data_IF_854910305175
#
_entry.id   IF_854910305175
#
_cell.length_a   1.000
_cell.length_b   1.000
_cell.length_c   1.000
_cell.angle_alpha   90.00
_cell.angle_beta   90.00
_cell.angle_gamma   90.00
#
_symmetry.space_group_name_H-M   'P 1'
#
loop_
_entity.id
_entity.type
_entity.pdbx_description
1 polymer ?
#
# COMPACT_ATOMS: atom_id res chain seq x y z
N UNK A 1 -87.92 34.87 -18.41
CA UNK A 1 -88.55 33.59 -17.85
C UNK A 1 -86.94 32.60 -17.73
N UNK A 2 -86.54 32.86 -16.87
CA UNK A 2 -85.42 32.06 -16.47
C UNK A 2 -85.61 30.78 -15.76
N UNK A 3 -84.24 29.90 -16.35
CA UNK A 3 -84.89 28.63 -15.60
C UNK A 3 -84.16 28.75 -14.30
N UNK A 4 -84.65 27.96 -13.59
CA UNK A 4 -84.38 27.90 -12.19
C UNK A 4 -83.14 27.04 -11.70
N UNK A 5 -82.30 27.20 -10.25
CA UNK A 5 -81.46 26.75 -9.89
C UNK A 5 -80.95 25.11 -9.85
N UNK A 6 -79.96 24.87 -10.93
CA UNK A 6 -79.87 22.80 -10.27
C UNK A 6 -80.02 22.81 -8.52
N UNK A 7 -80.40 21.91 -8.03
CA UNK A 7 -80.17 21.32 -6.63
C UNK A 7 -78.95 20.81 -6.92
N UNK A 8 -77.92 20.93 -5.90
CA UNK A 8 -76.75 20.13 -5.71
C UNK A 8 -77.33 18.75 -4.68
N UNK A 9 -77.17 17.63 -4.90
CA UNK A 9 -77.71 16.44 -4.51
C UNK A 9 -76.88 16.59 -3.22
N UNK A 10 -77.57 16.63 -1.70
CA UNK A 10 -76.80 16.23 -0.62
C UNK A 10 -76.72 15.07 0.06
N UNK A 11 -75.15 14.95 0.08
CA UNK A 11 -74.51 14.07 0.41
C UNK A 11 -74.83 14.10 1.97
N UNK A 12 -75.78 12.94 2.44
CA UNK A 12 -76.06 12.66 3.83
C UNK A 12 -74.65 11.81 4.03
N UNK A 13 -74.81 12.28 5.54
CA UNK A 13 -74.67 11.18 6.78
C UNK A 13 -74.32 10.15 6.53
N UNK A 14 -73.05 10.34 6.57
CA UNK A 14 -71.84 8.91 7.56
C UNK A 14 -70.45 9.68 8.16
N UNK A 15 -70.80 10.10 8.92
CA UNK A 15 -69.60 10.49 10.42
C UNK A 15 -69.29 11.67 10.72
N UNK A 16 -69.91 12.82 11.08
CA UNK A 16 -69.38 13.40 11.80
C UNK A 16 -68.30 12.99 13.22
N UNK A 17 -67.29 13.60 12.90
CA UNK A 17 -66.13 12.88 13.95
C UNK A 17 -66.69 13.28 15.16
N UNK A 18 -66.59 12.75 16.26
CA UNK A 18 -66.65 12.96 17.81
C UNK A 18 -65.45 14.47 18.02
N UNK A 19 -66.43 14.74 19.02
CA UNK A 19 -65.93 16.28 19.52
C UNK A 19 -64.66 16.35 20.17
N UNK A 20 -64.25 14.95 20.35
CA UNK A 20 -62.86 14.63 21.22
C UNK A 20 -62.17 13.30 20.44
N UNK A 21 -62.37 13.73 19.21
CA UNK A 21 -61.15 13.71 18.00
C UNK A 21 -60.59 14.38 18.27
N UNK A 22 -59.45 13.91 18.83
CA UNK A 22 -58.03 14.65 18.51
C UNK A 22 -57.53 14.38 17.06
N UNK A 23 -57.62 15.79 16.40
CA UNK A 23 -56.88 15.64 14.99
C UNK A 23 -55.24 15.40 15.62
N UNK A 24 -54.28 14.47 15.44
CA UNK A 24 -53.47 14.49 15.24
C UNK A 24 -52.53 15.38 13.97
N UNK A 25 -52.29 16.13 14.21
CA UNK A 25 -52.08 17.74 13.58
C UNK A 25 -50.92 17.20 13.03
N UNK A 26 -51.21 17.69 11.52
CA UNK A 26 -50.59 17.81 10.91
C UNK A 26 -49.11 17.32 10.98
N UNK A 27 -48.27 16.32 10.95
CA UNK A 27 -46.85 15.85 11.49
C UNK A 27 -46.30 17.23 10.34
N UNK A 28 -45.90 17.80 11.35
CA UNK A 28 -45.14 18.70 10.79
C UNK A 28 -43.94 18.00 9.79
N UNK A 29 -43.57 18.91 8.76
CA UNK A 29 -42.49 18.21 7.38
C UNK A 29 -41.60 17.64 8.21
N UNK A 30 -41.33 16.53 7.83
CA UNK A 30 -39.68 16.05 8.67
C UNK A 30 -38.95 17.39 8.73
N UNK A 31 -38.65 17.31 9.47
CA UNK A 31 -37.35 18.59 10.17
C UNK A 31 -35.94 17.56 9.72
N UNK A 32 -35.87 17.54 8.52
CA UNK A 32 -34.07 16.85 8.28
C UNK A 32 -33.18 17.66 8.96
N UNK A 33 -32.25 16.90 10.03
CA UNK A 33 -31.67 17.23 10.68
C UNK A 33 -29.99 18.43 9.82
N UNK A 34 -30.21 19.28 9.91
CA UNK A 34 -29.30 20.39 9.22
C UNK A 34 -28.30 19.98 10.21
N UNK A 35 -27.31 19.21 9.27
CA UNK A 35 -25.81 18.70 9.61
C UNK A 35 -24.94 20.38 9.76
N UNK A 36 -24.66 20.27 11.30
CA UNK A 36 -23.93 21.10 11.50
C UNK A 36 -22.26 20.74 11.02
N UNK A 37 -21.26 21.78 10.80
CA UNK A 37 -19.93 21.33 10.10
C UNK A 37 -19.33 20.58 11.23
N UNK A 38 -19.24 20.03 12.64
CA UNK A 38 -19.29 18.66 13.10
C UNK A 38 -20.28 17.37 12.86
N UNK A 39 -21.82 18.01 12.70
CA UNK A 39 -22.54 16.65 11.73
C UNK A 39 -21.95 16.14 10.81
N UNK A 40 -21.76 16.72 9.91
CA UNK A 40 -20.52 16.03 8.10
C UNK A 40 -19.52 16.06 8.74
N UNK A 41 -18.69 16.26 9.76
CA UNK A 41 -17.08 15.57 10.22
C UNK A 41 -17.93 13.81 10.81
N UNK A 42 -18.65 14.09 11.62
CA UNK A 42 -18.58 12.97 12.71
C UNK A 42 -19.70 12.02 11.16
N UNK A 43 -20.43 12.08 9.94
CA UNK A 43 -20.93 11.25 9.28
C UNK A 43 -19.91 10.46 8.63
N UNK A 44 -18.93 11.83 7.76
CA UNK A 44 -17.72 11.23 7.21
C UNK A 44 -17.02 10.16 7.96
N UNK A 45 -16.56 10.51 8.96
CA UNK A 45 -15.97 9.65 9.83
C UNK A 45 -16.89 7.90 10.28
N UNK A 46 -17.67 8.22 10.10
CA UNK A 46 -18.62 6.76 9.99
C UNK A 46 -18.26 6.11 9.32
N UNK A 47 -18.96 6.97 7.78
CA UNK A 47 -19.09 6.36 6.45
C UNK A 47 -17.55 5.70 6.32
N UNK A 48 -15.98 6.34 6.78
CA UNK A 48 -14.85 5.96 6.23
C UNK A 48 -14.32 4.70 7.04
N UNK A 49 -14.70 4.77 8.38
CA UNK A 49 -14.20 3.41 9.39
C UNK A 49 -15.79 2.30 9.41
N UNK A 50 -16.17 2.51 7.98
CA UNK A 50 -17.69 1.08 7.82
C UNK A 50 -16.42 -0.12 7.27
N UNK A 51 -16.96 -1.06 7.25
CA UNK A 51 -16.39 -2.27 6.34
C UNK A 51 -16.96 -2.21 5.04
N UNK A 52 -17.49 -1.42 4.93
CA UNK A 52 -18.75 -1.58 3.32
C UNK A 52 -17.45 -0.61 2.34
N UNK A 53 -17.08 0.91 3.57
CA UNK A 53 -16.06 1.25 2.48
C UNK A 53 -14.92 0.96 1.81
N UNK A 54 -13.97 0.21 3.06
CA UNK A 54 -12.77 -0.49 3.12
C UNK A 54 -13.13 -1.08 1.96
N UNK A 55 -14.08 -2.09 1.39
CA UNK A 55 -14.23 -3.17 0.63
C UNK A 55 -14.07 -2.35 -0.83
N UNK A 56 -14.82 -1.68 -0.91
CA UNK A 56 -15.19 -0.46 -1.95
C UNK A 56 -13.93 0.19 -2.53
N UNK A 57 -13.42 0.88 -1.53
CA UNK A 57 -11.83 1.17 -1.20
C UNK A 57 -10.62 0.27 -2.17
N UNK A 58 -10.86 -0.80 -1.09
CA UNK A 58 -9.88 -1.92 -1.71
C UNK A 58 -10.33 -2.29 -3.54
N UNK A 59 -11.55 -1.91 -3.91
CA UNK A 59 -11.83 -2.69 -5.16
C UNK A 59 -11.42 -1.47 -6.19
N UNK A 60 -11.77 -0.30 -5.51
CA UNK A 60 -11.49 1.20 -6.04
C UNK A 60 -9.89 0.99 -6.16
N UNK A 61 -8.93 0.86 -5.52
CA UNK A 61 -7.74 1.01 -5.36
C UNK A 61 -6.95 -0.30 -6.50
N UNK A 62 -7.95 -1.21 -6.68
CA UNK A 62 -7.39 -2.44 -7.74
C UNK A 62 -7.43 -2.18 -9.07
N UNK A 63 -9.01 -1.02 -9.75
CA UNK A 63 -9.26 -0.32 -11.00
C UNK A 63 -8.02 0.42 -10.74
N UNK A 64 -7.58 1.04 -10.16
CA UNK A 64 -6.44 2.35 -9.86
C UNK A 64 -5.57 1.94 -10.41
N UNK A 65 -5.01 0.59 -10.28
CA UNK A 65 -3.99 0.52 -10.40
C UNK A 65 -3.85 -0.22 -11.90
N UNK A 66 -4.44 -0.07 -12.62
CA UNK A 66 -4.42 -1.04 -13.91
C UNK A 66 -3.96 -0.48 -14.87
N UNK A 67 -3.90 1.54 -14.95
CA UNK A 67 -3.62 1.87 -15.59
C UNK A 67 -1.92 2.10 -15.30
N UNK A 68 -1.58 2.06 -14.50
CA UNK A 68 -0.16 1.93 -13.68
C UNK A 68 0.64 0.85 -14.46
N UNK A 69 0.30 -0.39 -14.86
CA UNK A 69 0.56 -1.75 -15.80
C UNK A 69 0.53 -1.57 -17.17
N UNK A 70 -0.36 -0.23 -17.48
CA UNK A 70 -0.53 -0.34 -19.00
C UNK A 70 0.47 1.22 -19.68
N UNK A 71 0.50 2.24 -18.81
CA UNK A 71 1.37 3.23 -19.27
C UNK A 71 2.76 2.55 -18.85
N UNK A 72 3.94 3.32 -19.31
CA UNK A 72 5.13 3.49 -18.98
C UNK A 72 5.31 4.38 -17.45
N UNK A 73 6.22 3.57 -16.41
CA UNK A 73 6.19 4.63 -15.59
C UNK A 73 7.17 5.52 -15.41
N UNK A 74 7.51 6.93 -14.89
CA UNK A 74 9.04 7.72 -14.75
C UNK A 74 9.80 6.98 -13.87
N UNK A 75 9.72 5.97 -13.07
CA UNK A 75 10.41 5.66 -11.89
C UNK A 75 11.25 4.21 -12.23
N UNK A 76 10.70 3.60 -13.32
CA UNK A 76 11.16 2.09 -13.84
C UNK A 76 11.30 2.17 -15.61
N UNK A 77 10.82 2.97 -16.60
CA UNK A 77 11.38 3.18 -17.68
C UNK A 77 11.08 4.80 -18.06
N UNK A 78 11.74 5.72 -17.48
CA UNK A 78 11.87 6.96 -18.16
C UNK A 78 12.20 7.36 -19.69
N UNK A 79 12.53 6.45 -20.39
CA UNK A 79 12.88 6.39 -21.94
C UNK A 79 11.44 5.67 -22.67
N UNK A 80 10.37 5.00 -22.08
CA UNK A 80 9.61 4.60 -22.43
C UNK A 80 8.46 5.72 -22.31
N UNK A 81 8.81 7.07 -21.60
CA UNK A 81 7.63 7.69 -20.87
C UNK A 81 8.04 9.19 -22.35
N UNK A 82 9.34 9.09 -22.66
CA UNK A 82 10.49 10.24 -23.74
C UNK A 82 9.39 9.56 -24.75
N UNK A 83 10.03 8.12 -25.24
CA UNK A 83 9.50 7.66 -26.70
C UNK A 83 7.70 7.68 -26.97
N UNK A 84 6.73 7.76 -25.40
CA UNK A 84 5.59 8.22 -25.82
C UNK A 84 5.29 9.49 -26.66
N UNK A 85 5.46 10.54 -25.70
CA UNK A 85 5.79 11.61 -26.21
C UNK A 85 6.19 12.08 -27.42
N UNK A 86 6.78 11.45 -27.99
CA UNK A 86 7.99 11.11 -29.16
C UNK A 86 6.06 11.05 -30.45
N UNK A 87 6.19 9.34 -30.11
CA UNK A 87 5.06 9.17 -30.74
C UNK A 87 2.99 9.60 -30.69
N UNK A 88 2.96 10.24 -29.55
CA UNK A 88 1.74 10.64 -29.21
C UNK A 88 1.80 12.34 -28.51
N UNK A 89 1.85 12.82 -29.43
CA UNK A 89 2.56 14.00 -29.06
C UNK A 89 1.34 15.36 -28.21
N UNK A 90 -0.09 14.95 -29.25
CA UNK A 90 -1.03 15.53 -29.11
C UNK A 90 -1.93 14.96 -27.58
N UNK A 91 -1.56 13.56 -27.42
CA UNK A 91 -1.94 13.32 -26.12
C UNK A 91 -1.19 13.23 -24.79
N UNK A 92 0.00 12.82 -25.14
CA UNK A 92 1.18 12.60 -24.49
C UNK A 92 0.42 13.81 -23.10
N UNK A 93 1.01 15.14 -23.03
CA UNK A 93 0.65 16.17 -22.22
C UNK A 93 -1.12 16.13 -21.28
N UNK A 94 -1.86 15.40 -22.13
CA UNK A 94 -3.38 14.92 -20.92
C UNK A 94 -3.39 14.07 -20.59
N UNK A 95 -2.83 12.67 -20.23
CA UNK A 95 -1.85 11.80 -19.96
C UNK A 95 -1.02 11.67 -18.60
N UNK A 96 0.08 12.73 -19.08
CA UNK A 96 0.54 13.44 -17.88
C UNK A 96 -0.27 14.05 -16.49
N UNK A 97 -1.33 15.19 -17.67
CA UNK A 97 -1.85 15.51 -16.48
C UNK A 97 -2.80 15.04 -15.72
N UNK A 98 -3.19 13.70 -16.30
CA UNK A 98 -3.73 12.81 -15.30
C UNK A 98 -3.04 11.90 -14.84
N UNK A 99 -2.03 12.32 -14.65
CA UNK A 99 -0.96 11.36 -13.64
C UNK A 99 -0.17 9.99 -14.06
N UNK A 100 -0.55 9.82 -15.04
CA UNK A 100 -0.42 8.13 -15.74
C UNK A 100 0.39 7.48 -16.09
N UNK A 101 1.69 8.46 -16.41
CA UNK A 101 3.03 8.05 -16.31
C UNK A 101 3.60 8.04 -14.92
N UNK A 102 3.28 8.13 -14.00
CA UNK A 102 3.18 7.96 -12.35
C UNK A 102 1.69 7.81 -11.33
N UNK A 103 1.75 6.82 -11.72
CA UNK A 103 -0.35 6.74 -11.13
C UNK A 103 0.32 6.22 -9.87
N UNK A 104 1.73 5.29 -9.57
CA UNK A 104 1.41 5.40 -7.57
C UNK A 104 2.44 6.45 -6.93
N UNK A 105 2.56 7.39 -7.61
CA UNK A 105 3.07 8.75 -6.77
C UNK A 105 1.90 10.16 -7.08
N UNK A 106 0.92 9.45 -8.00
CA UNK A 106 -0.57 10.84 -8.13
C UNK A 106 -1.39 10.98 -6.74
N UNK A 107 -1.79 12.41 -7.01
CA UNK A 107 -2.43 12.48 -5.52
C UNK A 107 -3.93 12.05 -6.20
N UNK A 108 -4.02 11.20 -6.45
CA UNK A 108 -5.70 10.77 -7.06
C UNK A 108 -5.20 9.27 -6.15
N UNK A 109 -4.03 8.71 -6.59
CA UNK A 109 -4.15 7.25 -6.39
C UNK A 109 -3.50 7.05 -4.98
N UNK A 110 -3.06 8.14 -4.36
CA UNK A 110 -2.51 8.92 -3.07
C UNK A 110 -3.89 8.80 -2.26
N UNK A 111 -4.83 9.23 -2.77
CA UNK A 111 -6.03 9.24 -1.61
C UNK A 111 -6.51 8.46 -1.62
N UNK A 112 -6.51 7.52 -2.92
CA UNK A 112 -6.92 6.13 -2.27
C UNK A 112 -6.93 5.60 -1.33
N UNK A 113 -5.29 5.01 -1.51
CA UNK A 113 -4.83 4.32 -0.41
C UNK A 113 -4.54 4.76 0.82
N UNK A 114 -4.64 6.31 0.92
CA UNK A 114 -4.82 6.94 2.24
C UNK A 114 -6.06 6.98 3.12
N UNK A 115 -7.11 7.17 2.41
CA UNK A 115 -8.27 6.64 2.63
C UNK A 115 -8.99 5.15 3.34
N UNK A 116 -7.52 4.07 2.44
CA UNK A 116 -7.92 2.92 2.72
C UNK A 116 -7.12 2.59 4.12
N UNK A 117 -5.68 3.02 4.59
CA UNK A 117 -4.95 3.10 5.80
C UNK A 117 -5.96 3.78 6.89
N UNK A 118 -6.69 5.17 6.81
CA UNK A 118 -7.29 5.91 7.74
C UNK A 118 -8.94 5.12 8.16
N UNK A 119 -9.27 4.45 7.02
CA UNK A 119 -10.19 3.28 7.19
C UNK A 119 -10.16 2.09 8.20
N UNK A 120 -8.73 1.69 7.89
CA UNK A 120 -8.10 0.40 8.33
C UNK A 120 -7.62 0.81 9.65
N UNK A 121 -7.52 1.73 10.04
CA UNK A 121 -7.03 2.32 11.65
C UNK A 121 -8.63 2.76 11.87
N UNK A 122 -9.01 3.29 11.53
CA UNK A 122 -10.54 3.43 12.22
C UNK A 122 -11.81 2.24 12.49
N UNK A 123 -11.29 1.48 11.56
CA UNK A 123 -11.90 -0.07 11.92
C UNK A 123 -11.28 -0.99 12.86
N UNK A 124 -9.84 -0.97 12.78
CA UNK A 124 -9.31 -1.64 14.20
C UNK A 124 -9.65 -1.16 15.45
N UNK A 125 -9.29 0.05 15.70
CA UNK A 125 -9.19 0.57 16.91
C UNK A 125 -10.59 0.40 18.36
N UNK A 126 -11.61 0.57 17.20
CA UNK A 126 -12.62 0.28 17.90
C UNK A 126 -13.15 -1.06 18.53
N UNK A 127 -12.78 -2.07 17.20
CA UNK A 127 -13.13 -3.35 17.43
C UNK A 127 -12.38 -3.89 18.56
N UNK A 128 -10.37 -3.76 18.56
CA UNK A 128 -9.64 -4.44 19.24
C UNK A 128 -10.12 -3.37 20.69
N UNK A 129 -10.42 -2.66 20.96
CA UNK A 129 -10.68 -2.00 22.19
C UNK A 129 -12.24 -3.14 22.97
N UNK A 130 -13.39 -2.94 21.97
CA UNK A 130 -14.40 -4.21 22.19
C UNK A 130 -14.28 -5.23 22.43
N UNK A 131 -12.99 -5.87 21.66
CA UNK A 131 -12.64 -7.69 21.80
C UNK A 131 -11.58 -7.74 22.99
N UNK A 132 -10.95 -6.86 22.97
CA UNK A 132 -10.33 -6.81 24.64
C UNK A 132 -10.82 -6.79 25.50
N UNK A 133 -12.14 -5.74 25.96
CA UNK A 133 -13.24 -5.68 26.72
C UNK A 133 -13.92 -7.31 27.13
N UNK A 134 -13.99 -7.74 26.15
CA UNK A 134 -14.66 -8.60 26.25
C UNK A 134 -13.97 -9.89 26.49
N UNK A 135 -12.69 -9.76 26.07
CA UNK A 135 -11.86 -10.88 26.76
C UNK A 135 -11.69 -11.10 28.12
N UNK A 136 -11.10 -9.91 28.83
CA UNK A 136 -11.05 -9.49 30.04
C UNK A 136 -13.00 -9.88 31.42
N UNK A 137 -14.05 -9.64 30.65
CA UNK A 137 -15.28 -9.67 31.05
C UNK A 137 -15.29 -11.66 31.41
N UNK A 138 -15.99 -11.63 32.63
CA UNK A 138 -16.55 -12.85 32.77
C UNK A 138 -17.95 -13.25 31.69
N UNK A 139 -17.67 -14.49 31.66
CA UNK A 139 -19.01 -15.14 30.72
C UNK A 139 -20.43 -14.63 30.96
N UNK A 140 -21.37 -13.99 30.07
CA UNK A 140 -22.66 -13.22 30.39
C UNK A 140 -23.61 -14.69 30.94
N UNK A 141 -23.98 -13.56 32.27
CA UNK A 141 -25.40 -14.31 33.03
C UNK A 141 -25.98 -15.28 32.35
N UNK A 142 -26.78 -16.10 32.36
CA UNK A 142 -27.32 -17.33 31.92
C UNK A 142 -28.88 -16.60 31.87
N UNK A 143 -29.61 -16.38 30.97
CA UNK A 143 -30.44 -15.57 30.18
C UNK A 143 -31.85 -16.03 31.02
N UNK A 144 -32.47 -15.58 31.93
CA UNK A 144 -33.39 -16.10 32.60
C UNK A 144 -34.60 -17.12 31.97
N UNK A 145 -34.83 -17.03 30.83
CA UNK A 145 -35.91 -18.08 29.80
C UNK A 145 -35.39 -18.62 28.94
N UNK A 146 -34.62 -19.75 29.39
CA UNK A 146 -33.40 -20.87 28.40
C UNK A 146 -34.84 -21.65 27.14
N UNK A 147 -35.76 -21.44 27.40
CA UNK A 147 -36.63 -22.01 26.16
C UNK A 147 -36.73 -21.01 25.11
N UNK A 148 -36.31 -19.65 25.02
CA UNK A 148 -36.31 -18.18 23.80
C UNK A 148 -34.97 -18.72 23.47
N UNK A 149 -34.04 -19.89 23.65
CA UNK A 149 -32.79 -20.03 22.84
C UNK A 149 -33.27 -21.00 21.91
N UNK A 150 -32.34 -21.02 20.73
CA UNK A 150 -32.99 -21.96 19.71
C UNK A 150 -32.25 -23.31 20.15
N UNK A 151 -30.83 -23.17 20.91
CA UNK A 151 -30.95 -24.52 21.34
C UNK A 151 -30.69 -24.51 23.13
N UNK A 152 -31.73 -25.42 23.21
CA UNK A 152 -31.88 -25.43 24.76
C UNK A 152 -32.34 -27.10 24.91
N UNK A 153 -32.08 -27.50 26.03
CA UNK A 153 -32.30 -28.99 26.30
C UNK A 153 -32.67 -29.04 28.13
N UNK A 154 -33.72 -29.47 28.20
CA UNK A 154 -33.70 -29.70 30.02
C UNK A 154 -34.32 -31.23 30.02
N UNK A 155 -33.19 -31.48 31.27
CA UNK A 155 -33.26 -32.62 31.69
C UNK A 155 -33.57 -32.87 33.20
N UNK A 156 -34.17 -33.66 33.63
CA UNK A 156 -34.26 -33.75 35.23
C UNK A 156 -33.86 -35.28 35.62
N UNK A 157 -33.25 -35.12 36.89
CA UNK A 157 -32.27 -35.58 37.60
C UNK A 157 -32.75 -36.12 38.63
N UNK A 158 -33.48 -37.55 39.18
CA UNK A 158 -33.42 -38.13 40.23
C UNK A 158 -32.35 -38.79 41.02
N UNK A 159 -31.63 -37.25 41.23
CA UNK A 159 -30.51 -37.92 42.06
C UNK A 159 -30.86 -37.06 43.65
N UNK A 160 -31.06 -37.45 44.73
CA UNK A 160 -30.86 -36.88 45.96
C UNK A 160 -30.48 -36.62 46.67
N UNK A 161 -29.12 -37.34 46.05
CA UNK A 161 -27.91 -37.55 47.07
C UNK A 161 -26.85 -35.75 46.75
N UNK A 162 -26.93 -35.50 45.45
CA UNK A 162 -26.36 -34.22 45.54
C UNK A 162 -27.03 -33.01 45.34
N UNK A 163 -26.10 -32.45 45.95
CA UNK A 163 -26.73 -30.67 45.96
C UNK A 163 -26.43 -30.05 44.66
N UNK A 164 -27.71 -28.83 44.01
CA UNK A 164 -27.57 -27.62 43.06
C UNK A 164 -26.42 -27.07 42.96
N UNK A 165 -25.53 -27.29 44.23
CA UNK A 165 -24.06 -26.36 44.26
C UNK A 165 -22.71 -27.24 43.80
N UNK A 166 -22.82 -28.96 44.15
CA UNK A 166 -22.07 -29.92 43.75
C UNK A 166 -22.03 -30.23 42.15
N UNK A 167 -23.45 -30.26 41.89
CA UNK A 167 -23.84 -30.12 40.71
C UNK A 167 -23.37 -29.17 39.61
N UNK A 168 -23.42 -28.16 40.33
CA UNK A 168 -22.66 -26.96 39.09
C UNK A 168 -21.43 -26.95 39.63
N UNK A 169 -20.40 -27.38 40.29
CA UNK A 169 -19.37 -27.37 40.75
C UNK A 169 -18.45 -28.54 39.65
N UNK A 170 -19.19 -29.58 39.81
CA UNK A 170 -18.82 -30.89 38.54
C UNK A 170 -18.70 -29.91 37.34
N UNK A 171 -19.90 -29.90 37.10
CA UNK A 171 -20.26 -28.90 35.80
C UNK A 171 -18.95 -27.96 35.34
N UNK A 172 -18.82 -27.18 36.49
CA UNK A 172 -17.56 -26.24 36.13
C UNK A 172 -16.18 -26.92 35.84
N UNK A 173 -15.62 -28.09 36.58
CA UNK A 173 -14.64 -28.05 36.77
C UNK A 173 -14.68 -29.60 34.83
N UNK A 174 -15.43 -29.73 34.45
CA UNK A 174 -15.67 -30.37 33.18
C UNK A 174 -15.66 -29.69 32.01
N UNK A 175 -16.44 -27.95 32.08
CA UNK A 175 -16.40 -27.11 31.40
C UNK A 175 -14.69 -26.74 31.23
N UNK A 176 -14.05 -26.60 32.18
CA UNK A 176 -12.78 -25.93 32.24
C UNK A 176 -12.21 -26.74 31.65
N UNK A 177 -12.02 -28.27 32.12
CA UNK A 177 -11.16 -29.22 31.22
C UNK A 177 -11.09 -29.10 30.18
N UNK A 178 -12.36 -29.10 29.33
CA UNK A 178 -12.23 -29.01 27.62
C UNK A 178 -11.76 -27.66 27.58
N UNK A 179 -11.46 -26.50 28.06
CA UNK A 179 -10.75 -25.08 27.78
C UNK A 179 -12.09 -24.27 27.94
N UNK A 180 -13.21 -24.23 28.56
CA UNK A 180 -13.90 -22.91 28.59
C UNK A 180 -13.72 -22.12 29.63
N UNK A 181 -13.89 -20.66 29.31
CA UNK A 181 -13.89 -20.04 30.29
C UNK A 181 -15.10 -19.92 31.40
N UNK A 182 -14.98 -20.12 32.57
CA UNK A 182 -16.35 -20.85 33.43
C UNK A 182 -16.38 -19.37 33.94
N UNK A 183 -17.85 -19.01 34.76
CA UNK A 183 -18.47 -18.44 35.93
C UNK A 183 -19.69 -18.86 36.14
N UNK A 184 -19.62 -18.78 37.97
CA UNK A 184 -21.05 -19.68 38.26
C UNK A 184 -21.68 -17.73 38.84
N UNK A 185 -22.79 -18.19 38.37
CA UNK A 185 -23.96 -16.93 38.93
C UNK A 185 -25.07 -17.57 39.79
N UNK A 186 -25.65 -17.55 41.02
CA UNK A 186 -26.78 -17.43 41.44
C UNK A 186 -28.01 -17.27 41.19
N UNK A 187 -29.03 -18.10 40.99
CA UNK A 187 -30.12 -17.90 40.24
C UNK A 187 -31.27 -17.74 40.90
N UNK A 188 -31.63 -17.19 42.10
CA UNK A 188 -32.34 -17.02 42.53
C UNK A 188 -32.75 -18.50 43.86
N UNK A 189 -33.25 -18.20 44.79
CA UNK A 189 -33.53 -19.29 45.78
C UNK A 189 -32.16 -20.11 45.66
N UNK A 190 -32.18 -21.54 46.00
CA UNK A 190 -31.10 -22.84 45.57
C UNK A 190 -30.92 -23.56 44.32
N UNK A 191 -31.46 -22.21 43.03
CA UNK A 191 -30.84 -22.39 41.86
C UNK A 191 -29.26 -21.59 41.82
N UNK A 192 -28.25 -22.33 40.55
CA UNK A 192 -27.32 -22.10 40.46
C UNK A 192 -27.06 -22.23 39.28
N UNK A 193 -26.88 -21.40 38.14
CA UNK A 193 -26.36 -21.34 37.16
C UNK A 193 -24.58 -21.11 36.64
N UNK A 194 -23.94 -22.36 35.91
CA UNK A 194 -22.68 -21.77 35.02
C UNK A 194 -22.69 -21.46 33.97
N UNK A 195 -22.35 -20.40 33.47
CA UNK A 195 -21.98 -20.05 32.35
C UNK A 195 -20.38 -20.43 31.72
N UNK A 196 -20.58 -20.85 30.44
CA UNK A 196 -18.88 -20.93 30.08
C UNK A 196 -19.24 -20.53 28.23
N UNK A 197 -18.26 -20.33 27.95
CA UNK A 197 -17.79 -19.81 26.49
C UNK A 197 -16.29 -19.90 26.27
N UNK A 198 -15.92 -20.01 24.94
CA UNK A 198 -14.87 -20.36 24.28
C UNK A 198 -15.11 -19.41 22.71
N UNK A 199 -13.56 -19.75 22.06
CA UNK A 199 -13.71 -19.31 20.55
C UNK A 199 -13.18 -18.01 19.92
N UNK A 200 -12.72 -17.25 20.97
CA UNK A 200 -11.76 -15.87 21.41
C UNK A 200 -10.67 -15.87 19.89
N UNK A 201 -10.08 -16.83 19.82
CA UNK A 201 -8.87 -17.04 18.99
C UNK A 201 -9.10 -17.13 17.85
N UNK A 202 -10.18 -17.06 16.89
CA UNK A 202 -10.85 -16.64 15.42
C UNK A 202 -10.47 -15.17 15.20
N UNK A 203 -11.20 -14.36 16.35
CA UNK A 203 -11.48 -13.33 16.39
C UNK A 203 -9.79 -12.02 16.92
N UNK A 204 -8.78 -12.54 17.78
CA UNK A 204 -7.90 -12.21 18.06
C UNK A 204 -7.02 -12.39 17.11
N UNK A 205 -6.87 -13.71 16.06
CA UNK A 205 -6.25 -14.00 14.82
C UNK A 205 -6.25 -12.71 13.77
N UNK A 206 -7.47 -13.06 13.58
CA UNK A 206 -8.15 -11.86 12.46
C UNK A 206 -7.87 -10.18 12.77
N UNK A 207 -7.75 -9.97 13.91
CA UNK A 207 -7.76 -8.53 14.60
C UNK A 207 -6.05 -8.53 14.43
N UNK A 208 -4.88 -9.23 15.43
CA UNK A 208 -3.67 -9.39 15.08
C UNK A 208 -3.37 -9.32 13.63
N UNK A 209 -3.67 -10.18 12.68
CA UNK A 209 -3.37 -9.38 11.37
C UNK A 209 -3.58 -8.16 11.03
N UNK A 210 -4.49 -7.55 10.93
CA UNK A 210 -4.88 -6.01 11.23
C UNK A 210 -4.30 -5.35 11.27
N UNK A 211 -3.70 -5.26 12.82
CA UNK A 211 -2.79 -4.60 13.68
C UNK A 211 -1.37 -4.59 13.25
N UNK A 212 -0.90 -5.68 12.59
CA UNK A 212 0.20 -5.81 12.03
C UNK A 212 0.63 -5.62 10.75
N UNK A 213 -0.64 -5.75 10.08
CA UNK A 213 -0.68 -4.59 8.71
C UNK A 213 -0.50 -2.99 8.87
N UNK A 214 -1.37 -2.68 9.60
CA UNK A 214 -0.95 -1.08 10.06
C UNK A 214 0.06 -0.71 10.72
N UNK A 215 0.74 -1.77 11.07
CA UNK A 215 2.34 -1.72 11.90
C UNK A 215 3.42 -1.89 10.91
N UNK A 216 3.20 -2.53 10.05
CA UNK A 216 3.93 -2.66 8.68
C UNK A 216 3.73 -1.52 8.07
N UNK A 217 2.45 -0.66 7.41
CA UNK A 217 2.34 -0.12 6.57
C UNK A 217 2.63 1.55 7.36
N UNK A 218 2.93 2.10 8.57
CA UNK A 218 3.63 2.53 9.34
C UNK A 218 5.12 2.83 9.53
N UNK A 219 5.33 1.26 9.66
CA UNK A 219 6.71 1.40 9.49
C UNK A 219 7.76 1.44 7.90
N UNK A 220 7.07 1.36 6.88
CA UNK A 220 7.22 1.61 5.46
C UNK A 220 7.15 2.86 5.31
N UNK A 221 6.45 3.44 5.88
CA UNK A 221 5.42 4.98 5.09
C UNK A 221 7.00 5.99 6.43
N UNK A 222 7.76 5.39 7.06
CA UNK A 222 8.28 6.29 8.13
C UNK A 222 9.46 5.89 6.90
N UNK A 223 9.97 4.92 7.51
CA UNK A 223 10.77 4.18 6.64
C UNK A 223 11.11 5.27 5.06
N UNK A 224 9.95 5.24 4.71
CA UNK A 224 10.17 5.60 3.06
C UNK A 224 9.95 7.19 2.96
N UNK A 225 10.01 8.18 4.36
CA UNK A 225 10.23 9.20 4.91
C UNK A 225 11.61 9.83 4.93
N UNK A 226 12.50 8.72 5.17
CA UNK A 226 13.82 8.86 5.43
C UNK A 226 14.88 8.46 4.49
N UNK A 227 14.24 7.42 3.10
CA UNK A 227 14.74 6.75 2.78
C UNK A 227 15.31 8.04 1.56
N UNK A 228 16.46 7.29 0.96
CA UNK A 228 16.82 7.91 -0.75
C UNK A 228 17.10 6.76 -1.41
N UNK A 229 17.18 6.91 -2.96
CA UNK A 229 17.78 6.49 -4.20
C UNK A 229 18.34 7.13 -5.04
N UNK A 230 19.35 6.92 -5.76
CA UNK A 230 20.38 7.35 -6.28
C UNK A 230 20.44 6.58 -7.42
N UNK A 231 20.65 7.22 -8.86
CA UNK A 231 21.09 6.31 -9.39
C UNK A 231 22.51 7.35 -10.53
N UNK A 232 23.28 6.21 -10.75
CA UNK A 232 24.52 6.81 -11.47
C UNK A 232 24.91 5.38 -12.27
N UNK A 233 25.73 6.62 -13.58
CA UNK A 233 26.18 5.29 -14.69
C UNK A 233 27.62 5.47 -14.49
N UNK A 234 28.16 4.33 -14.41
CA UNK A 234 29.60 4.43 -13.67
C UNK A 234 30.38 4.01 -15.08
N UNK A 235 31.63 4.34 -15.61
CA UNK A 235 32.24 3.77 -16.54
C UNK A 235 33.37 2.88 -15.44
N UNK A 236 34.15 1.65 -16.51
CA UNK A 236 35.00 0.70 -15.85
C UNK A 236 35.81 1.89 -15.64
N UNK A 237 37.10 1.99 -14.63
CA UNK A 237 38.41 2.54 -13.92
C UNK A 237 37.77 4.26 -12.97
N UNK A 238 36.28 4.47 -13.43
CA UNK A 238 35.68 5.23 -12.47
C UNK A 238 35.14 5.02 -11.18
N UNK A 239 35.65 6.37 -10.22
CA UNK A 239 34.60 6.20 -9.02
C UNK A 239 33.53 6.80 -8.76
N UNK A 240 32.65 6.99 -7.99
CA UNK A 240 31.69 8.10 -7.29
C UNK A 240 31.78 8.36 -5.57
N UNK A 241 31.35 9.20 -5.34
CA UNK A 241 31.27 9.30 -4.13
C UNK A 241 29.67 9.26 -3.39
N UNK A 242 29.57 9.02 -2.20
CA UNK A 242 27.89 9.26 -2.23
C UNK A 242 27.67 10.99 -1.75
N UNK A 243 27.15 11.48 -2.48
CA UNK A 243 27.14 12.89 -2.92
C UNK A 243 26.05 13.43 -3.76
N UNK A 244 24.59 14.11 -3.13
CA UNK A 244 23.80 14.51 -4.34
C UNK A 244 23.94 14.99 -5.66
N UNK A 245 25.12 15.58 -5.78
CA UNK A 245 25.71 16.32 -6.39
C UNK A 245 25.94 15.60 -7.98
N UNK A 246 26.41 13.79 -6.98
CA UNK A 246 27.15 13.27 -8.67
C UNK A 246 26.06 12.29 -8.83
N UNK A 247 25.11 12.27 -8.50
CA UNK A 247 23.93 10.92 -8.84
C UNK A 247 23.55 11.76 -9.74
N UNK A 248 22.80 11.33 -11.43
CA UNK A 248 22.13 11.11 -12.81
C UNK A 248 20.81 11.35 -12.17
N UNK A 249 20.44 10.69 -11.09
CA UNK A 249 18.97 10.85 -10.65
C UNK A 249 18.84 10.37 -9.38
N UNK A 250 18.29 11.45 -8.43
CA UNK A 250 18.16 11.22 -7.05
C UNK A 250 16.70 11.69 -7.00
N UNK A 251 16.40 10.47 -5.84
CA UNK A 251 14.60 10.65 -5.40
C UNK A 251 14.86 10.50 -3.86
N UNK A 252 13.90 11.44 -3.15
CA UNK A 252 14.53 11.30 -1.62
C UNK A 252 12.59 10.96 -0.94
N UNK A 253 12.80 10.45 0.23
CA UNK A 253 11.57 11.13 1.39
C UNK A 253 11.31 12.32 1.98
N UNK A 254 10.37 12.65 2.37
CA UNK A 254 10.34 14.21 2.78
C UNK A 254 11.11 14.55 3.83
N UNK A 255 11.63 13.42 4.96
CA UNK A 255 12.16 14.14 6.02
C UNK A 255 13.96 14.11 5.51
N UNK A 256 14.62 13.95 4.71
CA UNK A 256 15.38 13.06 4.20
C UNK A 256 16.14 14.68 4.23
N UNK A 257 17.63 14.39 4.74
CA UNK A 257 18.74 15.68 4.64
C UNK A 257 20.08 15.20 4.05
N UNK A 258 21.00 16.28 3.12
CA UNK A 258 22.35 15.07 2.98
C UNK A 258 22.88 14.70 3.36
N UNK A 259 22.68 15.17 5.03
CA UNK A 259 23.67 14.64 6.46
C UNK A 259 22.83 13.11 6.59
N UNK A 260 22.27 12.53 5.64
CA UNK A 260 21.46 11.39 6.38
C UNK A 260 22.52 10.20 5.11
N UNK A 261 23.52 11.21 4.17
CA UNK A 261 24.07 10.29 3.38
C UNK A 261 25.67 10.16 3.79
N UNK A 262 25.75 8.45 3.94
CA UNK A 262 27.01 7.67 4.23
C UNK A 262 27.91 8.52 3.49
N UNK A 263 29.52 8.91 3.77
CA UNK A 263 30.40 8.85 3.24
C UNK A 263 31.16 8.53 2.57
N UNK A 264 30.76 7.43 1.58
CA UNK A 264 31.67 6.19 1.50
C UNK A 264 31.81 6.65 -0.55
N UNK A 265 32.64 5.74 -1.14
CA UNK A 265 33.53 5.74 -2.10
C UNK A 265 33.13 4.27 -2.87
N UNK A 266 32.88 4.40 -3.90
CA UNK A 266 33.18 3.08 -4.89
C UNK A 266 33.60 3.34 -6.05
N UNK A 267 34.58 2.35 -6.24
CA UNK A 267 35.23 2.82 -7.61
C UNK A 267 34.86 1.61 -8.66
N UNK A 268 34.19 1.52 -9.71
CA UNK A 268 34.22 0.28 -10.64
C UNK A 268 35.61 0.16 -11.60
N UNK A 269 36.13 -1.21 -11.12
CA UNK A 269 37.33 -2.18 -11.18
C UNK A 269 36.91 -2.77 -12.63
N UNK A 270 35.93 -3.64 -12.33
CA UNK A 270 36.22 -4.69 -13.60
C UNK A 270 34.18 -4.56 -13.70
N UNK A 271 33.51 -4.97 -15.26
CA UNK A 271 32.35 -5.31 -15.23
C UNK A 271 32.38 -6.59 -16.50
N UNK A 272 31.63 -7.65 -15.81
CA UNK A 272 31.87 -8.71 -16.90
C UNK A 272 30.35 -9.40 -17.13
N UNK A 273 30.10 -9.73 -17.94
CA UNK A 273 29.13 -10.56 -18.36
C UNK A 273 28.97 -11.71 -18.87
N UNK A 274 28.41 -12.84 -17.99
CA UNK A 274 28.87 -14.27 -18.21
C UNK A 274 27.35 -14.63 -19.35
N UNK A 275 28.11 -15.45 -20.14
CA UNK A 275 27.26 -15.91 -21.63
C UNK A 275 27.13 -17.67 -21.53
N UNK A 276 26.11 -18.31 -21.97
CA UNK A 276 25.83 -19.25 -21.93
C UNK A 276 26.73 -19.62 -23.45
N UNK A 277 28.00 -20.52 -23.20
CA UNK A 277 28.62 -21.07 -24.25
C UNK A 277 29.00 -22.28 -24.47
N UNK A 278 28.28 -23.01 -23.78
CA UNK A 278 28.27 -24.95 -24.21
C UNK A 278 27.12 -25.28 -24.70
N UNK A 279 26.03 -25.02 -24.64
CA UNK A 279 24.78 -24.96 -24.97
C UNK A 279 24.86 -24.26 -26.61
N UNK A 280 24.36 -25.56 -27.53
CA UNK A 280 23.82 -24.63 -28.89
C UNK A 280 22.45 -24.32 -28.78
N UNK A 281 21.42 -24.67 -27.81
CA UNK A 281 20.05 -24.17 -27.75
C UNK A 281 19.95 -23.02 -27.02
N UNK A 282 21.00 -22.42 -26.05
CA UNK A 282 20.75 -21.66 -24.65
C UNK A 282 21.95 -20.72 -25.28
N UNK A 283 22.86 -20.92 -26.33
CA UNK A 283 24.28 -20.06 -26.73
C UNK A 283 23.89 -18.64 -26.65
N UNK A 284 24.53 -17.81 -25.80
CA UNK A 284 24.52 -16.42 -26.26
C UNK A 284 23.36 -15.91 -24.93
N UNK A 285 22.53 -16.76 -24.47
CA UNK A 285 22.26 -16.39 -23.27
C UNK A 285 22.76 -16.11 -22.42
N UNK A 286 22.29 -14.96 -21.28
CA UNK A 286 23.26 -14.38 -20.26
C UNK A 286 22.84 -15.01 -18.75
N UNK A 287 23.81 -15.24 -18.45
CA UNK A 287 23.90 -15.63 -17.20
C UNK A 287 23.98 -15.44 -15.51
N UNK A 288 25.11 -14.42 -16.04
CA UNK A 288 25.64 -13.56 -14.94
C UNK A 288 26.10 -12.00 -15.10
N UNK A 289 25.90 -11.26 -14.24
CA UNK A 289 26.12 -9.83 -14.33
C UNK A 289 27.34 -9.45 -12.99
N UNK A 290 28.67 -9.38 -13.03
CA UNK A 290 29.66 -9.23 -12.09
C UNK A 290 30.36 -7.77 -12.34
N UNK A 291 29.44 -6.97 -11.70
CA UNK A 291 30.62 -5.77 -11.51
C UNK A 291 31.72 -5.84 -10.07
N UNK A 292 32.88 -5.83 -10.63
CA UNK A 292 33.98 -5.76 -9.00
C UNK A 292 34.11 -4.61 -8.98
N UNK A 293 33.51 -3.61 -7.32
CA UNK A 293 34.04 -2.74 -7.08
C UNK A 293 34.89 -2.71 -5.93
N UNK A 294 36.01 -1.40 -5.62
CA UNK A 294 36.50 -1.21 -4.42
C UNK A 294 36.20 -0.11 -3.87
N UNK A 295 35.55 -0.17 -2.31
CA UNK A 295 34.97 0.15 -1.63
C UNK A 295 35.79 0.79 -0.34
N UNK A 296 35.60 2.36 -0.43
CA UNK A 296 36.13 3.20 1.24
C UNK A 296 34.93 3.19 1.70
N UNK A 297 34.80 2.65 2.99
CA UNK A 297 33.79 3.15 3.84
C UNK A 297 34.12 3.99 4.65
N UNK A 298 33.03 5.16 5.32
CA UNK A 298 33.78 6.52 6.19
C UNK A 298 34.28 5.75 7.23
N UNK A 299 35.82 6.08 7.48
CA UNK A 299 37.30 5.79 8.33
C UNK A 299 37.51 5.07 8.21
N UNK A 300 37.45 3.95 7.18
CA UNK A 300 38.21 3.23 6.41
C UNK A 300 39.54 3.80 5.94
N UNK A 301 40.61 2.97 6.50
CA UNK A 301 42.00 3.78 6.17
C UNK A 301 42.50 3.05 4.73
N UNK A 302 41.47 1.82 3.83
CA UNK A 302 41.75 1.31 3.02
C UNK A 302 40.40 0.83 1.99
N UNK A 303 40.70 0.74 0.93
CA UNK A 303 39.44 0.65 0.12
C UNK A 303 39.24 -1.00 -0.03
N UNK A 304 38.46 -1.52 0.19
CA UNK A 304 38.19 -3.01 0.27
C UNK A 304 37.47 -3.61 -1.20
N UNK A 305 37.87 -4.79 -1.76
CA UNK A 305 37.37 -5.28 -3.22
C UNK A 305 36.35 -6.08 -2.72
N UNK A 306 35.04 -5.73 -3.49
CA UNK A 306 33.54 -6.14 -3.32
C UNK A 306 32.89 -6.48 -4.41
N UNK A 307 32.21 -7.41 -4.70
CA UNK A 307 31.53 -7.99 -6.23
C UNK A 307 30.23 -7.61 -5.91
N UNK A 308 29.32 -7.19 -6.65
CA UNK A 308 27.76 -7.12 -6.91
C UNK A 308 27.43 -7.43 -8.23
N UNK A 309 25.99 -8.48 -7.81
CA UNK A 309 25.40 -8.89 -8.77
C UNK A 309 23.97 -8.54 -8.76
N UNK A 310 22.84 -8.87 -9.48
CA UNK A 310 21.82 -8.74 -9.76
C UNK A 310 20.54 -8.63 -9.32
N UNK A 311 21.02 -9.72 -7.98
CA UNK A 311 20.19 -10.65 -6.73
C UNK A 311 21.44 -10.15 -5.52
N UNK A 312 22.08 -9.74 -5.44
CA UNK A 312 23.14 -10.22 -4.57
C UNK A 312 24.13 -8.77 -4.35
N UNK A 313 22.79 -7.76 -3.60
CA UNK A 313 23.37 -6.42 -3.79
C UNK A 313 24.90 -6.04 -2.78
N UNK A 314 25.26 -4.81 -2.94
CA UNK A 314 26.71 -4.94 -2.02
C UNK A 314 25.69 -3.77 -0.46
N UNK A 315 25.95 -4.11 0.70
CA UNK A 315 25.65 -2.93 1.71
C UNK A 315 27.19 -2.22 1.88
N UNK A 316 26.88 -1.15 1.81
CA UNK A 316 27.70 -0.15 2.35
C UNK A 316 27.45 0.75 3.06
N UNK A 317 27.72 0.66 4.75
CA UNK A 317 26.98 1.73 5.62
C UNK A 317 25.89 2.03 5.54
N UNK A 318 25.28 0.67 5.58
CA UNK A 318 23.33 0.82 5.46
C UNK A 318 22.55 0.90 4.14
N UNK A 319 23.48 1.39 3.34
CA UNK A 319 23.23 1.44 1.82
C UNK A 319 23.35 0.70 1.05
N UNK A 320 22.09 0.06 0.16
CA UNK A 320 22.41 -1.03 -0.92
C UNK A 320 22.73 -0.30 -2.06
N UNK A 321 24.07 -1.60 -2.72
CA UNK A 321 24.07 -0.99 -3.60
C UNK A 321 23.71 -1.90 -4.75
N UNK A 322 23.01 -2.01 -6.05
CA UNK A 322 22.78 -2.72 -6.95
C UNK A 322 22.81 -1.98 -8.32
N UNK A 323 22.97 -3.42 -9.17
CA UNK A 323 23.01 -3.42 -10.58
C UNK A 323 21.98 -3.16 -10.86
N UNK A 324 21.22 -1.74 -11.79
CA UNK A 324 20.27 -1.65 -11.89
C UNK A 324 20.50 -1.89 -14.04
N UNK A 325 21.69 -2.28 -14.46
CA UNK A 325 21.53 -2.46 -15.95
C UNK A 325 23.51 -2.08 -15.79
N UNK A 326 23.61 -2.46 -17.29
CA UNK A 326 25.03 -2.43 -18.29
C UNK A 326 24.71 -1.85 -20.01
N UNK A 327 25.49 -1.25 -20.16
CA UNK A 327 25.66 -0.87 -21.19
C UNK A 327 27.23 -0.95 -22.14
N UNK A 328 27.74 -0.08 -23.10
CA UNK A 328 29.06 -0.01 -23.57
C UNK A 328 29.28 1.16 -23.82
N UNK A 329 30.81 1.36 -23.06
CA UNK A 329 31.29 3.11 -22.59
C UNK A 329 33.00 2.45 -23.62
N UNK A 330 33.13 2.72 -25.22
CA UNK A 330 33.73 2.88 -25.98
C UNK A 330 34.47 4.11 -25.93
N UNK A 331 36.12 3.46 -25.95
CA UNK A 331 37.05 4.81 -26.09
C UNK A 331 37.01 4.80 -27.68
N UNK A 332 36.72 6.65 -28.01
CA UNK A 332 36.71 6.94 -29.08
C UNK A 332 37.29 8.13 -29.14
N UNK A 333 38.26 7.69 -30.56
CA UNK A 333 39.45 8.83 -31.29
C UNK A 333 38.57 9.48 -32.22
N UNK A 334 38.29 10.87 -32.33
CA UNK A 334 37.89 11.91 -33.32
C UNK A 334 39.34 12.43 -34.43
N UNK A 335 39.98 12.39 -35.17
CA UNK A 335 40.95 12.98 -35.84
C UNK A 335 40.23 13.74 -37.12
N UNK A 336 41.06 15.17 -36.68
CA UNK A 336 40.57 15.79 -38.15
C UNK A 336 41.17 15.89 -39.60
N UNK A 337 41.28 16.56 -40.38
CA UNK A 337 41.20 16.11 -41.92
C UNK A 337 43.27 16.22 -42.28
N UNK A 338 43.69 16.64 -41.01
CA UNK A 338 44.62 17.16 -41.17
C UNK A 338 45.66 15.44 -40.36
N UNK A 339 44.73 15.13 -39.32
CA UNK A 339 45.15 13.92 -38.50
C UNK A 339 45.39 14.02 -36.93
N UNK A 340 45.28 14.94 -36.53
CA UNK A 340 45.09 15.74 -35.33
C UNK A 340 44.11 15.29 -34.29
N UNK A 341 44.31 14.33 -33.41
CA UNK A 341 43.18 14.41 -32.17
C UNK A 341 42.66 15.23 -32.06
N UNK A 342 41.00 15.67 -32.18
CA UNK A 342 40.36 16.66 -31.69
C UNK A 342 39.08 16.18 -30.85
N UNK A 343 39.18 14.91 -30.56
CA UNK A 343 38.33 14.20 -29.19
C UNK A 343 38.72 12.66 -28.91
N UNK A 344 39.03 11.96 -27.62
CA UNK A 344 39.67 11.50 -27.38
C UNK A 344 39.57 10.87 -26.04
N UNK A 345 37.73 10.39 -26.19
CA UNK A 345 37.30 10.29 -24.60
C UNK A 345 36.32 8.91 -24.47
N UNK A 346 36.50 8.30 -23.33
CA UNK A 346 34.96 7.06 -23.27
C UNK A 346 33.82 7.56 -22.78
N UNK A 347 33.14 7.32 -23.81
CA UNK A 347 31.47 7.91 -23.99
C UNK A 347 30.29 6.94 -23.61
N UNK A 348 30.01 6.78 -22.24
CA UNK A 348 28.89 5.89 -22.58
C UNK A 348 27.62 5.84 -23.00
N UNK A 349 27.40 4.79 -23.62
CA UNK A 349 25.81 4.65 -24.56
C UNK A 349 25.11 4.08 -24.11
N UNK A 350 23.97 4.46 -23.92
CA UNK A 350 23.03 3.99 -22.81
C UNK A 350 22.13 3.19 -24.01
N UNK A 351 21.67 1.74 -23.29
CA UNK A 351 20.43 0.78 -23.48
C UNK A 351 19.41 1.23 -24.33
N UNK A 352 18.94 1.03 -25.16
CA UNK A 352 17.88 1.35 -25.65
C UNK A 352 16.53 0.38 -25.33
N UNK A 353 17.22 -0.95 -25.57
CA UNK A 353 16.24 -1.93 -25.83
C UNK A 353 16.82 -3.74 -24.57
N UNK A 354 16.13 -4.19 -24.60
CA UNK A 354 17.41 -5.63 -24.16
C UNK A 354 17.58 -6.48 -24.92
N UNK A 355 17.99 -5.77 -26.04
CA UNK A 355 19.42 -6.73 -27.14
C UNK A 355 20.64 -5.58 -26.67
N UNK A 356 20.61 -5.05 -25.76
CA UNK A 356 21.42 -3.53 -25.65
C UNK A 356 21.76 -2.92 -26.56
N UNK A 357 21.10 -2.57 -27.61
CA UNK A 357 21.77 -1.35 -28.75
C UNK A 357 21.41 -0.29 -27.91
N UNK A 358 22.37 0.69 -28.13
CA UNK A 358 22.86 1.64 -27.51
C UNK A 358 22.97 3.20 -28.37
N UNK A 359 22.18 4.29 -27.49
CA UNK A 359 22.83 5.52 -28.22
C UNK A 359 23.64 6.62 -27.13
N UNK A 360 24.48 6.81 -27.74
CA UNK A 360 25.47 7.87 -27.48
C UNK A 360 25.48 8.90 -28.58
N UNK A 361 25.49 10.46 -27.57
CA UNK A 361 25.80 11.61 -27.97
C UNK A 361 27.46 12.06 -27.74
N UNK A 362 27.51 12.03 -29.06
CA UNK A 362 29.42 12.90 -28.78
C UNK A 362 29.18 14.46 -29.20
N UNK A 363 30.05 14.96 -28.32
CA UNK A 363 30.40 16.77 -29.03
C UNK A 363 31.68 16.85 -29.82
N UNK A 364 31.94 17.01 -30.73
CA UNK A 364 32.82 17.43 -31.31
C UNK A 364 33.31 18.89 -31.87
N UNK A 365 33.62 19.56 -30.19
CA UNK A 365 33.47 20.96 -30.34
C UNK A 365 34.43 21.97 -31.72
N UNK A 366 35.45 20.97 -31.73
CA UNK A 366 36.93 21.92 -32.65
C UNK A 366 37.06 21.02 -33.94
N UNK A 367 37.83 21.35 -34.77
CA UNK A 367 38.58 20.92 -35.64
C UNK A 367 37.95 20.26 -37.05
N UNK A 368 36.51 21.11 -37.07
CA UNK A 368 35.91 20.46 -37.87
C UNK A 368 35.52 21.59 -39.37
N UNK A 369 36.00 21.82 -40.26
CA UNK A 369 35.46 22.93 -40.91
C UNK A 369 33.71 23.84 -40.42
N UNK A 370 32.93 22.83 -40.49
CA UNK A 370 31.16 22.70 -39.84
C UNK A 370 31.56 22.14 -38.51
N UNK A 371 30.69 22.91 -37.43
CA UNK A 371 30.49 21.92 -36.13
C UNK A 371 29.32 20.91 -36.76
N UNK A 372 29.76 19.99 -36.48
CA UNK A 372 29.12 18.65 -36.83
C UNK A 372 28.65 18.07 -35.15
N UNK A 373 27.16 17.56 -35.06
CA UNK A 373 26.68 17.11 -33.74
C UNK A 373 26.21 15.91 -34.81
N UNK A 374 26.77 14.57 -34.66
CA UNK A 374 26.56 13.30 -34.51
C UNK A 374 26.34 12.26 -33.40
N UNK A 375 24.84 11.18 -33.92
CA UNK A 375 24.40 10.18 -33.08
C UNK A 375 24.71 8.99 -33.28
N UNK A 376 26.26 8.92 -32.76
CA UNK A 376 26.50 7.15 -33.29
C UNK A 376 25.43 6.57 -33.00
N UNK A 377 25.16 5.24 -33.93
CA UNK A 377 24.28 4.18 -33.32
C UNK A 377 24.99 2.99 -33.26
N UNK A 378 24.84 2.40 -32.00
CA UNK A 378 26.09 0.88 -31.92
C UNK A 378 25.00 0.05 -31.31
#
# INVERSE_FOLDING_TARGET
MTPAPKQTPAVDEFGARPDDYVDHGRRGDPTLPRLSGVGWARWAWRQLTSMRTALLLLLLLAIAAVPGSLFPQRSSDPNGVVQYFDNNPEWAPTVDALGLFSVYSSPWFSAIYLLLFVSLIGCVIPRTRHHATAMLQAPPRTPGRLSRLPAHHTVTFDDERRSPAELAHDARTLLRRVGYRVTTYPDGGDRVSVAAERGYLRETGNLLFHIALVGVLIAVGVGGAFRYQGQRVVVEGEGFVNARAVYDTFTSGAWFSDENLPPFSVTLRDFTVKYVEDDPRNLGFITDYIATVDVLEPNADAATSAVVRVNEPLSIAGTELYLLGNGYAPQITVRDPDGTIVLDEVIPFLPQDGNLTSLGIMKVPDGLTEQIGESPRV
#
